data_IF_346701382300
#
_entry.id   IF_346701382300
#
_cell.length_a   1.000
_cell.length_b   1.000
_cell.length_c   1.000
_cell.angle_alpha   90.00
_cell.angle_beta   90.00
_cell.angle_gamma   90.00
#
_symmetry.space_group_name_H-M   'P 1'
#
loop_
_entity.id
_entity.type
_entity.pdbx_description
1 polymer ?
#
# COMPACT_ATOMS: atom_id res chain seq x y z
N UNK A 1 11.14 -39.72 15.62
CA UNK A 1 9.56 -39.56 15.97
C UNK A 1 9.05 -38.35 14.80
N UNK A 2 8.32 -38.39 13.71
CA UNK A 2 8.01 -37.54 12.64
C UNK A 2 7.65 -36.26 13.37
N UNK A 3 8.14 -35.28 12.13
CA UNK A 3 7.99 -33.99 12.23
C UNK A 3 6.57 -33.38 11.91
N UNK A 4 5.83 -32.26 13.17
CA UNK A 4 4.61 -32.06 12.90
C UNK A 4 4.03 -32.08 11.28
N UNK A 5 4.84 -31.26 10.87
CA UNK A 5 4.61 -31.00 9.35
C UNK A 5 4.56 -31.75 8.07
N UNK A 6 4.89 -33.41 8.43
CA UNK A 6 5.14 -34.17 7.46
C UNK A 6 3.63 -34.93 7.35
N UNK A 7 3.49 -34.93 8.89
CA UNK A 7 2.26 -35.58 9.48
C UNK A 7 1.30 -35.36 8.93
N UNK A 8 1.14 -33.32 8.78
CA UNK A 8 -0.16 -32.33 8.18
C UNK A 8 -0.07 -33.04 6.68
N UNK A 9 0.87 -32.83 6.22
CA UNK A 9 0.97 -33.54 4.53
C UNK A 9 0.39 -34.66 4.17
N UNK A 10 0.42 -35.89 4.65
CA UNK A 10 0.25 -37.10 4.67
C UNK A 10 -1.67 -36.63 4.92
N UNK A 11 -1.79 -36.43 6.28
CA UNK A 11 -3.20 -36.45 6.55
C UNK A 11 -4.32 -35.67 5.14
N UNK A 12 -3.45 -34.45 5.08
CA UNK A 12 -4.11 -33.61 3.88
C UNK A 12 -4.30 -34.57 2.10
N UNK A 13 -3.75 -35.51 1.85
CA UNK A 13 -3.74 -36.24 0.87
C UNK A 13 -4.12 -37.49 1.34
N UNK A 14 -4.93 -38.22 2.63
CA UNK A 14 -5.61 -39.31 2.94
C UNK A 14 -4.58 -40.08 2.96
N UNK A 15 -3.41 -40.04 3.49
CA UNK A 15 -1.98 -41.23 3.58
C UNK A 15 -0.49 -41.60 3.16
N UNK A 16 0.32 -41.97 3.72
CA UNK A 16 1.32 -41.91 3.28
C UNK A 16 1.56 -42.41 1.51
N UNK A 17 0.35 -43.71 1.34
CA UNK A 17 0.52 -44.41 0.05
C UNK A 17 -0.02 -43.14 -0.63
N UNK A 18 -0.58 -42.59 -0.74
CA UNK A 18 -1.53 -41.54 -1.92
C UNK A 18 -0.02 -40.61 -1.73
N UNK A 19 0.55 -39.73 -1.14
CA UNK A 19 1.52 -39.16 -0.87
C UNK A 19 2.84 -39.71 -1.56
N UNK A 20 2.82 -40.97 -1.91
CA UNK A 20 3.86 -41.64 -1.99
C UNK A 20 3.85 -41.30 -4.04
N UNK A 21 2.38 -41.83 -4.28
CA UNK A 21 1.59 -41.83 -5.41
C UNK A 21 1.83 -40.62 -6.25
N UNK A 22 1.42 -39.58 -5.40
CA UNK A 22 1.36 -38.62 -6.00
C UNK A 22 2.70 -37.91 -6.43
N UNK A 23 3.67 -38.15 -5.55
CA UNK A 23 5.17 -37.50 -5.50
C UNK A 23 6.05 -38.43 -6.34
N UNK A 24 5.52 -39.24 -7.38
CA UNK A 24 6.00 -40.22 -8.14
C UNK A 24 7.07 -41.22 -7.43
N UNK A 25 7.42 -41.59 -5.99
CA UNK A 25 8.15 -42.91 -5.28
C UNK A 25 7.38 -43.74 -4.65
N UNK A 26 8.69 -43.96 -4.11
CA UNK A 26 7.99 -45.52 -3.38
C UNK A 26 7.60 -45.22 -1.43
N UNK A 27 6.41 -46.03 -1.27
CA UNK A 27 5.93 -45.53 0.10
C UNK A 27 7.23 -45.51 0.97
N UNK A 28 7.45 -46.66 1.11
CA UNK A 28 8.76 -47.39 1.88
C UNK A 28 10.00 -45.82 1.86
N UNK A 29 9.76 -44.95 1.02
CA UNK A 29 10.82 -43.56 0.81
C UNK A 29 9.98 -42.65 1.97
N UNK A 30 8.55 -42.20 1.81
CA UNK A 30 8.11 -41.52 2.62
C UNK A 30 8.19 -42.24 4.10
N UNK A 31 7.80 -43.52 4.34
CA UNK A 31 7.95 -43.84 5.30
C UNK A 31 9.37 -43.62 6.45
N UNK A 32 10.77 -43.81 5.65
CA UNK A 32 11.43 -43.57 5.83
C UNK A 32 11.95 -42.19 6.68
N UNK A 33 11.00 -40.59 5.95
CA UNK A 33 11.05 -39.37 6.50
C UNK A 33 10.86 -39.03 7.94
N UNK A 34 11.65 -38.52 8.06
CA UNK A 34 11.48 -37.76 9.80
C UNK A 34 10.88 -36.01 9.60
N UNK A 35 11.26 -35.51 8.56
CA UNK A 35 11.02 -34.83 7.71
C UNK A 35 11.16 -34.64 6.54
N UNK A 36 10.12 -33.86 6.05
CA UNK A 36 10.30 -33.39 4.31
C UNK A 36 11.63 -33.31 4.11
N UNK A 37 12.04 -33.86 2.52
CA UNK A 37 13.34 -33.53 2.11
C UNK A 37 13.45 -32.08 1.64
N UNK A 38 14.39 -31.14 2.04
CA UNK A 38 14.61 -29.91 1.70
C UNK A 38 14.21 -29.99 -0.23
N UNK A 39 14.54 -30.59 -0.98
CA UNK A 39 14.30 -30.73 -2.38
C UNK A 39 12.89 -30.77 -2.95
N UNK A 40 12.24 -31.64 -1.97
CA UNK A 40 10.55 -31.87 -2.07
C UNK A 40 9.96 -31.24 -1.21
N UNK A 41 9.84 -29.72 -0.81
CA UNK A 41 9.51 -29.05 0.14
C UNK A 41 8.01 -28.59 -1.18
N UNK A 42 8.67 -27.60 -2.04
CA UNK A 42 7.68 -27.38 -2.47
C UNK A 42 7.01 -28.54 -3.46
N UNK A 43 7.51 -29.20 -4.22
CA UNK A 43 6.44 -30.57 -4.33
C UNK A 43 4.97 -31.04 -3.64
N UNK A 44 5.80 -30.98 -2.05
CA UNK A 44 4.76 -31.48 -1.46
C UNK A 44 3.73 -30.52 -1.04
N UNK A 45 4.45 -29.46 -1.11
CA UNK A 45 3.60 -28.06 -0.77
C UNK A 45 2.06 -27.67 -1.74
N UNK A 46 2.40 -28.38 -3.00
CA UNK A 46 1.88 -28.02 -4.27
C UNK A 46 0.79 -29.30 -4.63
N UNK A 47 0.82 -30.25 -3.51
CA UNK A 47 0.36 -31.36 -3.50
C UNK A 47 -0.65 -31.86 -2.59
N UNK A 48 -0.10 -31.22 -1.24
CA UNK A 48 -1.19 -31.41 -0.37
C UNK A 48 -1.48 -29.68 -0.11
N UNK A 49 -1.55 -28.27 -0.53
CA UNK A 49 -1.52 -27.27 0.30
C UNK A 49 -1.17 -26.91 1.67
N UNK A 50 -0.39 -27.80 1.80
CA UNK A 50 0.73 -27.43 3.26
C UNK A 50 1.71 -26.53 2.82
N UNK A 51 1.66 -25.27 4.02
CA UNK A 51 2.93 -24.26 3.32
C UNK A 51 4.12 -25.03 3.44
N UNK A 52 5.11 -24.43 2.86
CA UNK A 52 6.52 -24.83 3.19
C UNK A 52 6.59 -24.23 4.45
N UNK A 53 6.48 -23.40 4.78
CA UNK A 53 6.66 -23.03 6.23
C UNK A 53 6.15 -23.39 7.60
N UNK A 54 5.27 -24.86 7.35
CA UNK A 54 4.73 -25.80 8.08
C UNK A 54 5.16 -26.77 7.97
N UNK A 55 5.74 -27.15 6.79
CA UNK A 55 6.48 -28.76 6.37
C UNK A 55 8.03 -28.72 6.29
N UNK A 56 8.96 -27.60 6.63
CA UNK A 56 9.46 -27.22 7.03
C UNK A 56 10.10 -25.54 7.80
N UNK A 57 9.86 -25.26 8.82
CA UNK A 57 9.83 -24.17 9.79
C UNK A 57 11.41 -23.63 9.83
N UNK A 58 12.28 -24.68 9.60
CA UNK A 58 13.65 -24.54 9.84
C UNK A 58 14.48 -23.98 8.33
N UNK A 59 13.32 -24.49 7.71
CA UNK A 59 14.10 -23.74 5.87
C UNK A 59 13.59 -22.65 5.58
N UNK A 60 11.75 -22.62 5.98
CA UNK A 60 10.91 -21.58 5.37
C UNK A 60 10.42 -20.82 7.04
N UNK A 61 10.47 -19.56 6.51
CA UNK A 61 10.05 -18.87 7.86
C UNK A 61 8.40 -18.85 7.10
N UNK A 62 7.62 -18.96 8.15
CA UNK A 62 6.59 -18.29 7.62
C UNK A 62 6.50 -16.82 7.02
N UNK A 63 7.12 -16.88 5.44
CA UNK A 63 6.17 -15.94 5.29
C UNK A 63 4.51 -15.63 5.53
N UNK A 64 4.48 -14.78 6.14
CA UNK A 64 2.66 -14.29 6.33
C UNK A 64 2.97 -14.00 5.04
N UNK A 65 2.32 -14.93 4.26
CA UNK A 65 1.46 -14.44 2.94
C UNK A 65 0.42 -13.84 3.64
N UNK A 66 0.70 -12.31 2.87
CA UNK A 66 0.30 -11.16 3.35
C UNK A 66 -0.15 -11.08 4.60
N UNK A 67 0.19 -10.63 5.82
CA UNK A 67 -0.06 -11.00 6.97
C UNK A 67 -1.36 -10.66 6.96
N UNK A 68 -2.66 -10.99 7.81
CA UNK A 68 -3.90 -10.29 8.10
C UNK A 68 -3.39 -8.86 8.35
N UNK A 69 -4.03 -8.23 7.39
CA UNK A 69 -3.79 -6.76 7.27
C UNK A 69 -5.05 -6.66 8.52
N UNK A 70 -4.61 -6.21 9.42
CA UNK A 70 -5.63 -6.02 10.47
C UNK A 70 -6.64 -4.88 9.98
N UNK A 71 -7.74 -4.94 10.42
CA UNK A 71 -8.67 -3.99 10.02
C UNK A 71 -8.15 -2.65 10.05
N UNK A 72 -7.38 -1.98 10.98
CA UNK A 72 -6.58 -0.62 10.75
C UNK A 72 -5.50 -0.32 9.74
N UNK A 73 -5.07 -1.24 9.33
CA UNK A 73 -3.86 -1.65 7.90
C UNK A 73 -4.47 -1.55 6.58
N UNK A 74 -5.87 -2.50 7.01
CA UNK A 74 -6.49 -2.24 5.92
C UNK A 74 -7.15 -0.54 5.39
N UNK A 75 -7.61 -0.30 6.50
CA UNK A 75 -8.56 1.62 6.45
C UNK A 75 -7.27 2.45 6.18
N UNK A 76 -5.82 2.24 6.33
CA UNK A 76 -5.21 2.84 6.20
C UNK A 76 -4.80 3.10 4.56
N UNK A 77 -5.03 1.68 4.29
CA UNK A 77 -4.48 1.55 2.82
C UNK A 77 -5.17 2.05 1.95
N UNK A 78 -6.40 1.71 2.65
CA UNK A 78 -7.60 2.46 1.71
C UNK A 78 -7.43 4.00 1.82
N UNK A 79 -7.33 4.72 2.68
CA UNK A 79 -7.32 6.15 2.64
C UNK A 79 -5.85 6.54 1.88
N UNK A 80 -4.94 6.06 1.64
CA UNK A 80 -3.65 6.18 0.95
C UNK A 80 -4.43 6.15 -0.45
N UNK A 81 -4.58 4.87 -0.87
CA UNK A 81 -5.28 4.41 -2.40
C UNK A 81 -5.93 5.63 -2.85
N UNK A 82 -7.16 6.17 -1.80
CA UNK A 82 -8.24 7.05 -2.39
C UNK A 82 -7.14 8.58 -2.94
N UNK A 83 -6.34 8.83 -1.96
CA UNK A 83 -5.59 10.34 -1.92
C UNK A 83 -4.47 9.86 -3.12
N UNK A 84 -4.04 8.97 -3.23
CA UNK A 84 -3.59 8.41 -4.79
C UNK A 84 -4.09 8.53 -6.21
N UNK A 85 -5.28 7.83 -5.49
CA UNK A 85 -5.77 8.07 -6.86
C UNK A 85 -6.45 9.12 -7.53
N UNK A 86 -7.01 10.40 -6.59
CA UNK A 86 -7.49 11.96 -7.01
C UNK A 86 -6.04 12.43 -7.18
N UNK A 87 -4.63 12.73 -6.65
CA UNK A 87 -3.85 13.25 -7.09
C UNK A 87 -3.02 13.06 -8.17
N UNK A 88 -3.31 11.59 -8.71
CA UNK A 88 -2.72 11.26 -9.54
C UNK A 88 -2.98 11.92 -10.89
N UNK A 89 -4.64 12.01 -10.96
CA UNK A 89 -5.80 12.52 -12.28
C UNK A 89 -6.52 13.08 -11.37
N UNK A 90 -7.50 13.96 -12.47
CA UNK A 90 -8.96 14.31 -12.34
C UNK A 90 -9.55 13.31 -12.17
N UNK A 91 -10.72 13.14 -11.56
CA UNK A 91 -11.57 12.07 -11.51
C UNK A 91 -12.44 12.21 -12.71
N UNK A 92 -12.89 10.46 -12.92
CA UNK A 92 -13.97 10.56 -13.91
C UNK A 92 -15.23 10.66 -13.35
N UNK A 93 -16.27 10.78 -14.54
CA UNK A 93 -17.40 10.50 -14.13
C UNK A 93 -17.93 9.71 -13.40
N UNK A 94 -17.48 8.31 -13.84
CA UNK A 94 -17.93 7.19 -13.30
C UNK A 94 -17.16 7.02 -11.00
N UNK A 95 -15.84 7.53 -11.03
CA UNK A 95 -15.36 7.74 -10.13
C UNK A 95 -16.33 9.11 -9.15
N UNK A 96 -16.37 10.39 -9.85
CA UNK A 96 -17.37 10.91 -9.21
C UNK A 96 -18.57 10.27 -8.34
N UNK A 97 -19.32 9.78 -9.40
CA UNK A 97 -20.75 8.90 -8.67
C UNK A 97 -20.01 8.26 -7.74
N UNK A 98 -19.25 7.13 -7.68
CA UNK A 98 -18.71 6.32 -6.85
C UNK A 98 -18.77 7.45 -5.67
N UNK A 99 -17.88 8.22 -5.81
CA UNK A 99 -17.47 9.67 -4.09
C UNK A 99 -18.42 10.18 -3.55
N UNK A 100 -19.87 10.21 -4.87
CA UNK A 100 -20.48 11.25 -3.74
C UNK A 100 -21.52 9.98 -3.36
N UNK A 101 -21.61 8.63 -3.07
CA UNK A 101 -22.02 7.54 -2.47
C UNK A 101 -20.93 7.78 -1.18
N UNK A 102 -20.15 7.94 -0.87
CA UNK A 102 -19.56 7.92 0.72
C UNK A 102 -20.38 8.39 1.63
N UNK A 103 -19.54 7.60 2.48
CA UNK A 103 -20.42 7.83 4.65
C UNK A 103 -19.31 8.07 5.22
N UNK A 104 -19.64 8.54 6.20
CA UNK A 104 -18.40 8.80 7.16
C UNK A 104 -19.28 8.89 8.65
N UNK A 105 -18.36 8.54 9.94
CA UNK A 105 -18.62 8.65 10.83
C UNK A 105 -18.65 9.93 11.61
N UNK A 106 -19.18 10.51 12.52
CA UNK A 106 -18.72 11.65 13.73
C UNK A 106 -17.37 12.14 14.02
N UNK A 107 -16.58 11.22 13.33
CA UNK A 107 -15.26 11.76 13.64
C UNK A 107 -14.44 13.17 12.52
N UNK A 108 -13.79 13.58 12.88
CA UNK A 108 -13.13 14.71 12.03
C UNK A 108 -12.74 14.13 10.22
N UNK A 109 -12.24 12.83 10.39
CA UNK A 109 -12.39 11.97 8.82
C UNK A 109 -13.48 11.41 8.55
N UNK A 110 -14.08 11.08 9.11
CA UNK A 110 -15.55 10.98 8.65
C UNK A 110 -16.50 11.88 8.25
N UNK A 111 -16.38 12.94 8.85
CA UNK A 111 -17.39 14.28 8.04
C UNK A 111 -16.06 14.62 7.09
N UNK A 112 -14.93 14.84 6.98
CA UNK A 112 -14.35 15.08 5.71
C UNK A 112 -14.66 13.90 4.53
N UNK A 113 -14.67 12.75 4.73
CA UNK A 113 -15.60 11.99 3.67
C UNK A 113 -17.03 12.37 3.12
N UNK A 114 -17.50 12.81 4.24
CA UNK A 114 -18.79 13.18 3.74
C UNK A 114 -18.97 14.83 2.99
N UNK A 115 -17.84 15.46 3.35
CA UNK A 115 -17.65 17.03 2.73
C UNK A 115 -17.20 16.35 0.94
N UNK A 116 -16.89 15.59 0.63
CA UNK A 116 -15.72 15.07 -0.27
C UNK A 116 -17.32 14.85 -0.95
N UNK A 117 -18.14 13.81 -0.53
CA UNK A 117 -19.43 13.42 -1.33
C UNK A 117 -20.18 14.15 -1.54
N UNK A 118 -19.78 15.54 -0.61
CA UNK A 118 -21.27 16.49 -1.42
C UNK A 118 -20.03 17.66 -2.19
N UNK A 119 -18.74 17.46 -2.22
CA UNK A 119 -18.00 18.40 -3.02
C UNK A 119 -18.69 17.38 -4.57
N UNK A 120 -18.25 15.99 -4.89
CA UNK A 120 -18.33 14.88 -5.71
C UNK A 120 -19.77 15.35 -6.33
N UNK A 121 -21.04 15.23 -5.54
CA UNK A 121 -22.36 15.63 -6.08
C UNK A 121 -22.65 16.97 -6.18
N UNK A 122 -21.01 17.97 -6.36
CA UNK A 122 -22.30 19.49 -6.70
C UNK A 122 -21.05 19.65 -8.17
N UNK A 123 -19.82 18.85 -8.56
CA UNK A 123 -19.10 19.08 -9.43
C UNK A 123 -19.41 18.12 -10.87
N UNK A 124 -19.20 18.28 -12.52
CA UNK A 124 -18.71 17.26 -13.09
C UNK A 124 -17.04 16.91 -12.96
N UNK A 125 -17.05 16.10 -14.39
CA UNK A 125 -16.04 15.38 -14.62
C UNK A 125 -14.80 17.32 -15.24
N UNK A 126 -15.72 17.51 -16.35
CA UNK A 126 -15.23 18.83 -16.81
C UNK A 126 -14.49 19.67 -15.70
N UNK A 127 -15.69 20.09 -14.80
CA UNK A 127 -15.06 21.34 -14.02
C UNK A 127 -14.20 20.36 -12.46
N UNK A 128 -13.85 19.68 -12.34
CA UNK A 128 -12.42 19.16 -11.72
C UNK A 128 -11.37 18.80 -12.37
N UNK A 129 -11.79 18.24 -13.89
CA UNK A 129 -10.46 18.46 -14.46
C UNK A 129 -9.92 19.80 -14.66
N UNK A 130 -10.45 20.97 -14.73
CA UNK A 130 -10.35 22.28 -14.90
C UNK A 130 -9.68 22.84 -14.01
N UNK A 131 -10.42 22.13 -12.26
CA UNK A 131 -9.91 22.76 -10.97
C UNK A 131 -8.15 21.47 -10.91
N UNK A 132 -8.46 20.23 -11.20
CA UNK A 132 -6.69 20.04 -10.77
C UNK A 132 -5.39 20.23 -12.06
N UNK A 133 -6.15 20.91 -13.77
CA UNK A 133 -5.48 21.42 -14.09
C UNK A 133 -4.74 22.88 -13.81
N UNK A 134 -5.59 23.49 -13.22
CA UNK A 134 -4.95 24.75 -11.97
C UNK A 134 -4.19 24.66 -11.09
N UNK A 135 -4.72 23.64 -10.07
CA UNK A 135 -4.35 23.07 -9.05
C UNK A 135 -3.12 23.07 -9.59
N UNK A 136 -2.50 22.22 -9.69
CA UNK A 136 -1.52 21.18 -10.31
C UNK A 136 -0.33 21.15 -11.50
N UNK A 137 -1.36 21.67 -12.71
CA UNK A 137 -0.40 21.95 -14.04
C UNK A 137 -0.16 23.23 -14.01
N UNK A 138 -1.47 24.06 -14.58
CA UNK A 138 -1.22 25.53 -14.46
C UNK A 138 -0.68 25.68 -16.10
N UNK A 139 -1.09 27.09 -16.37
CA UNK A 139 0.34 27.16 -17.42
C UNK A 139 1.49 27.76 -16.89
N UNK A 140 2.48 27.14 -17.10
CA UNK A 140 4.10 27.11 -16.61
C UNK A 140 4.13 26.63 -15.45
N UNK A 141 2.82 26.95 -14.74
CA UNK A 141 3.17 26.23 -13.53
C UNK A 141 1.63 26.53 -12.56
N UNK A 142 0.98 25.00 -11.86
CA UNK A 142 -0.30 24.72 -10.97
C UNK A 142 0.02 25.97 -9.97
N UNK A 143 -0.80 26.09 -9.38
CA UNK A 143 -1.06 26.87 -7.74
C UNK A 143 -0.06 26.27 -6.37
N UNK A 144 -0.46 24.49 -7.10
CA UNK A 144 0.73 23.62 -6.29
C UNK A 144 1.95 22.60 -6.95
N UNK A 145 2.51 22.57 -5.97
CA UNK A 145 3.85 21.99 -6.88
C UNK A 145 3.75 20.46 -5.98
N UNK A 146 3.01 19.79 -6.10
CA UNK A 146 2.80 18.24 -5.31
C UNK A 146 4.09 17.40 -5.25
N UNK A 147 5.27 17.84 -4.74
CA UNK A 147 7.15 17.18 -4.99
C UNK A 147 7.67 17.68 -3.54
N UNK A 148 7.93 16.43 -3.11
CA UNK A 148 8.83 16.36 -1.92
C UNK A 148 9.92 17.43 -1.64
N UNK A 149 10.64 17.17 -3.03
CA UNK A 149 11.66 17.96 -3.25
C UNK A 149 11.52 19.41 -3.51
N UNK A 150 10.33 19.50 -4.01
CA UNK A 150 10.20 21.07 -3.78
C UNK A 150 9.74 21.53 -2.39
N UNK A 151 8.97 20.90 -1.38
CA UNK A 151 8.34 21.14 -0.60
C UNK A 151 9.62 21.80 0.38
N UNK A 152 10.78 20.52 0.55
CA UNK A 152 11.85 20.60 1.49
C UNK A 152 12.71 21.71 1.21
N UNK A 153 12.83 21.93 -0.66
CA UNK A 153 13.66 22.51 -0.74
C UNK A 153 14.03 24.06 -1.36
N UNK A 154 13.04 23.32 -2.08
CA UNK A 154 12.02 24.83 -3.04
C UNK A 154 12.22 24.21 -4.56
N UNK A 155 12.99 23.41 -4.84
CA UNK A 155 13.61 23.23 -6.06
C UNK A 155 13.05 21.56 -6.31
N UNK A 156 13.24 21.38 -7.96
CA UNK A 156 12.75 19.78 -8.25
C UNK A 156 13.45 18.96 -8.50
N UNK A 157 14.03 18.15 -8.03
CA UNK A 157 14.76 16.68 -8.47
C UNK A 157 16.15 16.54 -7.51
N UNK A 158 16.37 17.64 -6.63
CA UNK A 158 16.49 17.51 -5.50
C UNK A 158 16.88 16.06 -4.67
N UNK A 159 18.09 16.73 -3.69
CA UNK A 159 18.48 15.66 -2.56
C UNK A 159 16.86 14.74 -2.33
N UNK A 160 16.37 15.20 -1.61
CA UNK A 160 14.82 14.00 -1.12
C UNK A 160 14.59 13.30 -1.95
N UNK A 161 14.55 13.37 -3.24
CA UNK A 161 14.09 12.28 -4.25
C UNK A 161 15.16 11.56 -4.40
N UNK A 162 16.92 12.01 -4.29
CA UNK A 162 17.82 10.92 -4.63
C UNK A 162 18.01 9.55 -3.00
N UNK A 163 17.05 10.65 -2.23
CA UNK A 163 17.20 9.79 -0.81
C UNK A 163 15.86 8.67 -1.01
N UNK A 164 14.77 9.20 -1.46
CA UNK A 164 13.76 8.47 -1.10
C UNK A 164 13.90 7.07 -2.50
N UNK A 165 14.86 7.11 -3.64
CA UNK A 165 14.65 6.46 -4.38
C UNK A 165 15.90 4.79 -4.02
N UNK A 166 16.62 5.66 -3.21
CA UNK A 166 17.73 4.84 -2.46
C UNK A 166 16.80 3.80 -1.49
N UNK A 167 15.99 4.48 -0.41
CA UNK A 167 15.09 3.58 -0.06
C UNK A 167 14.17 2.29 -0.36
N UNK A 168 13.82 3.57 -1.42
CA UNK A 168 12.72 2.15 -2.34
C UNK A 168 13.31 1.05 -3.03
N UNK A 169 14.58 1.86 -3.51
CA UNK A 169 15.51 0.18 -4.09
C UNK A 169 15.72 -0.86 -3.13
N UNK A 170 16.33 -0.31 -1.96
CA UNK A 170 16.52 -1.19 -0.61
C UNK A 170 15.06 -1.95 -0.23
N UNK A 171 13.88 -1.61 -0.39
CA UNK A 171 12.68 -2.22 -0.43
C UNK A 171 12.46 -2.96 -1.77
N UNK A 172 13.64 -3.26 -3.04
CA UNK A 172 12.68 -3.73 -4.04
C UNK A 172 11.74 -3.30 -5.25
N UNK A 173 11.47 -1.94 -4.74
CA UNK A 173 10.36 -0.96 -5.40
C UNK A 173 10.71 -0.02 -6.05
N UNK A 174 10.47 -0.14 -7.75
CA UNK A 174 11.24 0.12 -8.69
C UNK A 174 9.96 0.34 -9.52
N UNK A 175 10.28 1.68 -10.06
CA UNK A 175 9.59 2.80 -11.11
C UNK A 175 9.36 2.13 -12.23
N UNK A 176 7.63 1.83 -12.42
CA UNK A 176 7.13 1.13 -13.69
C UNK A 176 7.84 1.90 -14.98
N UNK A 177 8.11 0.86 -16.01
CA UNK A 177 8.08 1.42 -17.24
C UNK A 177 7.65 2.50 -17.83
N UNK A 178 7.85 3.42 -18.57
CA UNK A 178 6.52 4.73 -18.71
C UNK A 178 6.11 5.59 -18.02
N UNK A 179 6.32 5.32 -16.58
CA UNK A 179 6.16 6.55 -15.80
C UNK A 179 6.95 7.81 -15.81
N UNK A 180 6.72 8.97 -16.20
CA UNK A 180 7.77 10.20 -15.87
C UNK A 180 7.82 10.92 -14.93
N UNK A 181 6.88 11.16 -14.17
CA UNK A 181 6.52 11.12 -12.54
C UNK A 181 7.92 10.90 -11.66
N UNK A 182 8.51 11.87 -10.91
CA UNK A 182 9.32 11.79 -9.75
C UNK A 182 8.70 10.95 -8.72
N UNK A 183 9.54 10.14 -7.66
CA UNK A 183 9.12 9.22 -7.45
C UNK A 183 8.24 10.19 -5.86
N UNK A 184 8.82 11.07 -5.75
CA UNK A 184 8.52 11.98 -4.55
C UNK A 184 7.13 12.99 -4.78
N UNK A 185 6.31 12.37 -5.85
CA UNK A 185 5.07 13.16 -6.14
C UNK A 185 4.31 12.31 -5.58
N UNK A 186 3.55 13.39 -4.60
CA UNK A 186 2.39 12.80 -3.29
C UNK A 186 1.45 11.74 -3.94
N UNK A 187 0.86 12.05 -5.23
CA UNK A 187 0.26 9.94 -5.22
C UNK A 187 0.95 9.39 -5.29
N UNK A 188 2.12 9.57 -6.18
CA UNK A 188 2.93 8.44 -5.73
C UNK A 188 3.45 8.17 -4.69
N UNK A 189 3.49 8.47 -3.42
CA UNK A 189 4.01 8.86 -2.17
C UNK A 189 2.64 7.84 -1.71
N UNK A 190 1.52 8.52 -1.82
CA UNK A 190 0.09 7.87 -1.64
C UNK A 190 -0.05 6.44 -1.78
N UNK A 191 -0.20 5.88 -2.98
CA UNK A 191 0.28 4.77 -3.61
C UNK A 191 1.30 3.67 -3.25
N UNK A 192 2.63 4.37 -3.00
CA UNK A 192 3.46 3.09 -1.97
C UNK A 192 3.32 3.13 -0.70
N UNK A 193 2.47 4.27 -0.31
CA UNK A 193 2.65 3.76 1.45
C UNK A 193 0.71 2.94 1.40
N UNK A 194 -0.18 3.12 0.55
CA UNK A 194 -0.94 1.94 0.65
C UNK A 194 -0.79 0.92 -0.04
N UNK A 195 0.61 0.79 -0.81
CA UNK A 195 1.05 -0.81 -1.07
C UNK A 195 1.29 -1.07 0.24
N UNK A 196 2.40 -0.46 1.13
CA UNK A 196 3.28 -0.98 2.33
C UNK A 196 2.49 -1.19 3.39
N UNK A 197 0.74 -0.38 3.28
CA UNK A 197 0.16 -1.05 5.04
C UNK A 197 -0.62 -1.74 4.33
N UNK A 198 -1.09 -1.86 3.27
CA UNK A 198 -1.88 -3.10 2.42
C UNK A 198 -1.18 -4.35 2.46
N UNK A 199 0.13 -4.28 2.78
CA UNK A 199 1.20 -5.59 2.55
C UNK A 199 1.40 -6.00 1.37
N UNK A 200 0.89 -5.30 0.28
CA UNK A 200 1.03 -5.55 -1.46
C UNK A 200 2.27 -5.57 -1.94
N UNK A 201 3.37 -5.14 -1.51
CA UNK A 201 4.35 -4.64 -1.86
C UNK A 201 5.66 -5.90 -1.05
N UNK A 202 5.29 -7.00 -0.41
CA UNK A 202 5.91 -7.92 0.77
C UNK A 202 7.01 -7.15 1.07
N UNK A 203 7.12 -6.20 1.68
CA UNK A 203 8.27 -5.08 2.23
C UNK A 203 8.01 -5.96 3.91
N UNK A 204 9.29 -5.88 4.02
CA UNK A 204 9.32 -6.38 5.72
C UNK A 204 8.66 -4.99 6.98
N UNK A 205 7.93 -5.95 7.90
CA UNK A 205 7.41 -4.97 8.80
C UNK A 205 8.16 -3.70 9.41
N UNK A 206 7.19 -2.50 9.51
CA UNK A 206 7.77 -1.32 9.61
C UNK A 206 8.55 -0.30 8.53
N UNK A 207 8.34 -1.14 7.49
CA UNK A 207 9.03 -0.50 6.29
C UNK A 207 7.99 0.90 6.07
N UNK A 208 6.45 0.39 6.02
CA UNK A 208 5.75 1.81 5.63
C UNK A 208 6.33 2.60 6.98
N UNK A 209 6.51 2.45 8.66
CA UNK A 209 6.71 3.63 9.12
C UNK A 209 7.91 4.42 8.64
N UNK A 210 9.46 3.34 8.48
CA UNK A 210 10.38 4.01 7.81
C UNK A 210 10.05 5.14 6.43
N UNK A 211 9.26 4.78 5.37
CA UNK A 211 8.67 5.31 4.81
C UNK A 211 8.32 6.94 4.51
N UNK A 212 7.33 6.77 5.94
CA UNK A 212 6.29 7.36 6.15
C UNK A 212 7.22 8.61 7.24
N UNK A 213 8.13 8.35 8.40
CA UNK A 213 8.73 9.50 8.58
C UNK A 213 9.97 9.80 7.99
N UNK A 214 10.66 9.47 6.89
CA UNK A 214 11.42 9.90 5.98
C UNK A 214 11.60 10.51 5.12
N UNK A 215 10.11 9.77 4.16
CA UNK A 215 9.67 10.75 3.17
C UNK A 215 8.54 11.00 2.96
N UNK A 216 7.52 10.70 3.82
CA UNK A 216 6.03 11.44 4.28
C UNK A 216 6.04 12.77 5.07
N UNK A 217 5.93 11.94 6.25
CA UNK A 217 5.84 13.28 7.28
C UNK A 217 6.59 14.34 7.05
N UNK A 218 8.13 14.53 6.39
CA UNK A 218 8.57 16.13 6.67
C UNK A 218 7.39 17.23 5.68
N UNK A 219 6.90 16.40 4.72
CA UNK A 219 6.05 17.85 4.20
C UNK A 219 4.81 17.41 3.69
N UNK A 220 3.85 16.23 3.52
CA UNK A 220 3.11 16.02 2.47
C UNK A 220 1.74 16.23 3.53
N UNK A 221 1.81 16.22 4.96
CA UNK A 221 0.95 17.66 5.80
C UNK A 221 0.93 18.54 5.56
N UNK A 222 2.26 19.83 5.18
CA UNK A 222 2.10 21.02 4.88
C UNK A 222 1.42 20.86 3.23
N UNK A 223 1.46 20.17 2.30
CA UNK A 223 0.83 19.79 1.40
C UNK A 223 -0.80 19.76 1.53
N UNK A 224 -1.31 18.85 1.94
CA UNK A 224 -2.30 18.71 1.92
C UNK A 224 -3.19 19.72 2.96
N UNK A 225 -2.48 20.59 3.88
CA UNK A 225 -2.89 21.85 4.37
C UNK A 225 -2.71 23.40 3.58
N UNK A 226 -1.88 23.09 2.50
CA UNK A 226 -1.69 23.95 1.58
C UNK A 226 -2.60 23.33 0.22
N UNK A 227 -3.40 22.44 0.24
CA UNK A 227 -4.33 21.79 -0.67
C UNK A 227 -5.98 22.28 -0.36
N UNK A 228 -6.17 22.51 1.20
CA UNK A 228 -7.20 22.29 2.04
C UNK A 228 -7.33 23.95 1.63
N UNK A 229 -6.79 24.84 1.74
CA UNK A 229 -6.67 26.32 1.59
C UNK A 229 -6.28 26.85 -0.05
N UNK A 230 -5.96 25.99 -0.40
CA UNK A 230 -6.00 26.53 -2.10
C UNK A 230 -6.94 27.60 -2.83
N UNK A 231 -6.78 28.81 -2.76
CA UNK A 231 -7.86 29.28 -3.53
C UNK A 231 -8.68 29.02 -5.00
N UNK A 232 -8.41 28.26 -5.78
CA UNK A 232 -8.39 27.30 -6.52
C UNK A 232 -9.38 25.79 -6.37
N UNK A 233 -9.29 25.55 -4.94
CA UNK A 233 -9.79 24.39 -4.67
C UNK A 233 -11.07 24.39 -4.48
N UNK A 234 -12.00 23.48 -4.59
CA UNK A 234 -13.26 23.91 -4.10
C UNK A 234 -13.45 21.85 -3.96
N UNK A 235 -13.46 20.88 -5.75
CA UNK A 235 -13.43 19.74 -5.41
C UNK A 235 -12.20 18.83 -4.17
N UNK A 236 -11.30 19.65 -4.74
CA UNK A 236 -9.95 19.01 -3.93
C UNK A 236 -9.68 20.01 -2.44
N UNK A 237 -10.58 20.71 -2.02
CA UNK A 237 -10.47 21.14 -0.67
C UNK A 237 -10.51 19.98 0.60
N UNK A 238 -12.01 19.61 0.31
CA UNK A 238 -11.91 18.31 0.93
C UNK A 238 -11.05 16.84 1.11
N UNK A 239 -10.40 16.92 -0.24
CA UNK A 239 -9.31 15.93 -0.50
C UNK A 239 -8.25 16.40 0.20
N UNK A 240 -7.62 17.77 0.53
CA UNK A 240 -6.88 18.35 1.22
C UNK A 240 -7.20 18.01 2.95
N UNK A 241 -8.25 18.30 3.18
CA UNK A 241 -8.60 18.31 4.41
C UNK A 241 -8.66 16.37 4.71
N UNK A 242 -8.91 15.49 4.18
CA UNK A 242 -8.78 14.20 4.67
C UNK A 242 -7.17 13.99 4.42
N UNK A 243 -6.47 14.44 3.43
CA UNK A 243 -5.17 14.11 3.71
C UNK A 243 -4.10 14.80 4.47
N UNK A 244 -4.98 15.79 5.15
CA UNK A 244 -3.96 16.96 6.23
C UNK A 244 -4.33 15.74 7.87
N UNK A 245 -5.74 15.33 7.63
CA UNK A 245 -6.21 14.26 9.08
C UNK A 245 -5.31 13.37 8.88
N UNK A 246 -4.96 12.81 7.81
CA UNK A 246 -4.61 11.24 7.46
C UNK A 246 -3.05 11.46 8.42
N UNK A 247 -2.18 12.58 7.75
CA UNK A 247 -1.12 12.59 8.09
C UNK A 247 -0.94 13.19 9.73
N UNK A 248 -1.95 13.14 10.27
CA UNK A 248 -1.93 13.38 11.61
C UNK A 248 -1.95 12.34 12.52
N UNK A 249 -3.17 11.42 12.24
CA UNK A 249 -3.19 10.27 12.72
C UNK A 249 -2.36 9.28 12.59
N UNK A 250 -1.69 9.00 11.24
CA UNK A 250 -0.66 8.44 10.63
C UNK A 250 0.79 9.10 11.91
N UNK A 251 1.32 10.14 12.16
CA UNK A 251 2.26 10.52 12.54
C UNK A 251 2.31 10.43 14.53
N UNK A 252 0.68 10.31 14.93
CA UNK A 252 0.83 10.12 16.38
C UNK A 252 0.50 8.39 16.16
N UNK A 253 -0.61 7.65 15.26
CA UNK A 253 -0.33 6.33 15.79
C UNK A 253 1.32 5.80 15.43
N UNK A 254 2.20 6.37 14.69
CA UNK A 254 3.92 5.68 14.69
C UNK A 254 4.37 6.30 16.23
N UNK A 255 4.38 7.35 16.49
CA UNK A 255 4.50 7.84 17.67
C UNK A 255 3.98 6.72 18.81
N UNK A 256 2.75 6.02 18.99
CA UNK A 256 2.72 5.48 20.15
C UNK A 256 3.46 4.08 20.17
N UNK A 257 3.88 3.73 18.60
CA UNK A 257 4.33 2.40 18.16
C UNK A 257 6.03 2.15 18.30
N UNK A 258 6.21 3.43 18.72
CA UNK A 258 7.70 3.44 19.13
C UNK A 258 8.38 2.90 20.54
#
# INVERSE_FOLDING_TARGET
MRDPGLNEAIRAVGGVSELARKLGISQPSISNWNRVPAERVISVESLTGVSRAVLRPDLYREEKAGGDVDEIDSARAQEYALLGALLARAPSADLLKRLSGLRGDPTPLGLAHVALAQAASATTAEQVEREFFDLFIGIGRGELMPYGSYYLTGFLHERPLARLREDLGQLGIERTEGNAEPEDQAATLCEIMAGLAGGRLGAAAGSDQKIFERHVAPWLGRFFADLENAQGARFYQPVGTIGRLLMDIEAEAFALGA
#
